data_IF_063404446566
#
_entry.id   IF_063404446566
#
_cell.length_a   1.000
_cell.length_b   1.000
_cell.length_c   1.000
_cell.angle_alpha   90.00
_cell.angle_beta   90.00
_cell.angle_gamma   90.00
#
_symmetry.space_group_name_H-M   'P 1'
#
loop_
_entity.id
_entity.type
_entity.pdbx_description
1 polymer ?
#
# COMPACT_ATOMS: atom_id res chain seq x y z
N UNK A 1 27.14 -62.33 28.55
CA UNK A 1 26.18 -62.96 28.15
C UNK A 1 24.99 -62.33 29.06
N UNK A 2 24.78 -62.61 30.14
CA UNK A 2 23.26 -61.94 31.44
C UNK A 2 23.12 -60.74 31.18
N UNK A 3 24.01 -59.65 31.44
CA UNK A 3 24.23 -57.74 31.48
C UNK A 3 23.17 -58.03 29.98
N UNK A 4 23.99 -58.15 28.81
CA UNK A 4 23.12 -58.37 26.97
C UNK A 4 21.45 -58.61 27.38
N UNK A 5 21.52 -59.79 28.22
CA UNK A 5 19.94 -60.69 28.27
C UNK A 5 18.45 -59.96 29.25
N UNK A 6 19.39 -59.24 30.37
CA UNK A 6 18.54 -58.05 31.16
C UNK A 6 18.34 -57.04 30.30
N UNK A 7 19.38 -56.32 29.66
CA UNK A 7 19.21 -54.84 28.85
C UNK A 7 18.19 -54.92 27.89
N UNK A 8 18.11 -56.03 26.89
CA UNK A 8 17.21 -56.29 25.98
C UNK A 8 15.79 -56.42 26.40
N UNK A 9 15.84 -57.37 27.63
CA UNK A 9 14.57 -57.69 28.74
C UNK A 9 13.99 -56.31 29.08
N UNK A 10 14.67 -55.48 29.94
CA UNK A 10 14.23 -54.00 29.73
C UNK A 10 14.02 -53.13 28.96
N UNK A 11 14.27 -53.20 27.79
CA UNK A 11 13.89 -52.56 26.37
C UNK A 11 12.73 -53.01 26.05
N UNK A 12 12.61 -54.38 26.29
CA UNK A 12 11.07 -55.07 25.43
C UNK A 12 10.05 -54.57 26.07
N UNK A 13 10.24 -54.46 27.42
CA UNK A 13 9.27 -54.01 29.08
C UNK A 13 8.87 -52.48 28.51
N UNK A 14 10.00 -51.47 28.23
CA UNK A 14 9.78 -50.20 28.24
C UNK A 14 8.68 -49.68 26.90
N UNK A 15 9.35 -50.74 26.02
CA UNK A 15 8.37 -50.35 24.64
C UNK A 15 7.60 -50.79 24.99
N UNK A 16 6.86 -51.92 25.49
CA UNK A 16 5.33 -52.64 25.82
C UNK A 16 4.81 -51.57 26.42
N UNK A 17 5.21 -51.06 27.40
CA UNK A 17 5.23 -49.57 28.18
C UNK A 17 4.14 -48.32 27.31
N UNK A 18 5.41 -47.87 26.58
CA UNK A 18 4.90 -46.91 26.02
C UNK A 18 3.94 -46.97 24.74
N UNK A 19 4.21 -48.75 23.91
CA UNK A 19 2.97 -48.53 22.71
C UNK A 19 1.68 -48.62 23.64
N UNK A 20 1.66 -49.57 25.15
CA UNK A 20 0.24 -49.50 25.82
C UNK A 20 -0.46 -47.55 26.28
N UNK A 21 0.44 -47.11 26.62
CA UNK A 21 0.32 -45.75 27.06
C UNK A 21 -0.16 -45.24 25.78
N UNK A 22 0.37 -45.43 24.17
CA UNK A 22 0.15 -44.80 23.05
C UNK A 22 -1.59 -45.30 22.38
N UNK A 23 -2.16 -46.34 22.56
CA UNK A 23 -3.22 -47.03 22.36
C UNK A 23 -3.79 -46.70 23.52
N UNK A 24 -3.73 -46.06 24.73
CA UNK A 24 -4.83 -45.28 25.91
C UNK A 24 -4.84 -44.04 24.97
N UNK A 25 -3.82 -43.37 24.58
CA UNK A 25 -3.74 -42.12 24.41
C UNK A 25 -4.94 -41.71 23.16
N UNK A 26 -4.90 -42.87 22.07
CA UNK A 26 -5.28 -43.00 20.74
C UNK A 26 -7.25 -43.42 21.28
N UNK A 27 -6.61 -43.92 22.33
CA UNK A 27 -8.61 -44.26 23.02
C UNK A 27 -9.20 -43.00 23.46
N UNK A 28 -8.82 -42.30 24.18
CA UNK A 28 -8.86 -41.23 24.52
C UNK A 28 -9.39 -40.04 23.29
N UNK A 29 -8.40 -39.75 22.15
CA UNK A 29 -8.70 -38.95 21.29
C UNK A 29 -9.70 -39.65 20.75
N UNK A 30 -9.86 -40.58 20.14
CA UNK A 30 -11.39 -41.40 19.34
C UNK A 30 -12.58 -41.20 20.22
N UNK A 31 -12.67 -40.81 21.80
CA UNK A 31 -13.48 -40.86 22.42
C UNK A 31 -13.93 -39.46 22.48
N UNK A 32 -12.87 -38.68 22.41
CA UNK A 32 -13.19 -37.14 22.26
C UNK A 32 -13.89 -36.94 21.07
N UNK A 33 -13.41 -37.52 19.74
CA UNK A 33 -14.04 -37.23 18.58
C UNK A 33 -15.09 -37.36 18.51
N UNK A 34 -15.65 -38.34 18.96
CA UNK A 34 -17.21 -39.08 18.76
C UNK A 34 -18.16 -38.06 19.80
N UNK A 35 -17.53 -37.81 20.67
CA UNK A 35 -18.20 -36.66 21.88
C UNK A 35 -18.37 -35.31 21.20
N UNK A 36 -17.19 -34.65 20.24
CA UNK A 36 -17.29 -33.68 19.39
C UNK A 36 -18.07 -33.82 18.23
N UNK A 37 -18.22 -35.02 17.74
CA UNK A 37 -19.42 -35.35 16.35
C UNK A 37 -20.54 -35.20 16.86
N UNK A 38 -20.94 -35.73 17.97
CA UNK A 38 -22.08 -35.68 19.01
C UNK A 38 -22.56 -34.42 19.45
N UNK A 39 -21.64 -33.70 19.78
CA UNK A 39 -22.08 -32.45 20.12
C UNK A 39 -22.50 -31.58 19.26
N UNK A 40 -21.53 -31.42 17.78
CA UNK A 40 -21.93 -30.87 16.68
C UNK A 40 -23.16 -31.35 16.34
N UNK A 41 -23.60 -32.60 16.18
CA UNK A 41 -25.05 -33.02 15.78
C UNK A 41 -26.36 -32.33 16.43
N UNK A 42 -26.08 -32.35 17.64
CA UNK A 42 -26.52 -32.01 19.16
C UNK A 42 -26.82 -30.16 18.39
N UNK A 43 -26.04 -29.59 18.34
CA UNK A 43 -25.87 -28.67 18.10
C UNK A 43 -26.64 -27.66 16.52
N UNK A 44 -26.50 -28.59 15.52
CA UNK A 44 -26.98 -28.66 14.13
C UNK A 44 -28.26 -28.80 14.66
N UNK A 45 -28.69 -29.80 15.30
CA UNK A 45 -30.25 -30.02 15.25
C UNK A 45 -31.17 -29.34 16.56
N UNK A 46 -30.54 -28.59 17.07
CA UNK A 46 -30.99 -27.45 17.87
C UNK A 46 -30.74 -26.07 17.08
N UNK A 47 -29.71 -26.17 16.46
CA UNK A 47 -30.34 -24.83 14.84
C UNK A 47 -31.68 -24.76 13.80
N UNK A 48 -31.25 -26.55 13.38
CA UNK A 48 -32.80 -27.08 12.74
C UNK A 48 -34.15 -26.67 13.22
N UNK A 49 -33.82 -26.99 14.34
CA UNK A 49 -35.52 -26.73 15.14
C UNK A 49 -35.46 -25.56 15.64
N UNK A 50 -34.72 -24.25 15.60
CA UNK A 50 -35.28 -23.44 15.70
C UNK A 50 -35.19 -22.36 15.15
N UNK A 51 -34.67 -22.82 13.98
CA UNK A 51 -35.02 -22.35 12.23
C UNK A 51 -36.48 -22.74 11.67
N UNK A 52 -36.71 -24.14 12.19
CA UNK A 52 -38.02 -24.32 12.14
C UNK A 52 -39.30 -23.92 13.01
N UNK A 53 -39.06 -23.27 14.35
CA UNK A 53 -39.65 -22.78 15.29
C UNK A 53 -39.59 -21.41 15.10
N UNK A 54 -39.01 -20.53 14.00
CA UNK A 54 -39.13 -19.14 13.73
C UNK A 54 -40.01 -19.04 12.59
N UNK A 55 -41.26 -17.95 12.64
CA UNK A 55 -41.94 -17.73 11.62
C UNK A 55 -41.19 -16.99 10.93
N UNK A 56 -41.48 -17.14 9.53
CA UNK A 56 -40.46 -16.62 8.24
C UNK A 56 -40.05 -15.12 8.13
N UNK A 57 -39.37 -14.27 8.81
CA UNK A 57 -38.67 -13.44 9.65
C UNK A 57 -38.18 -13.50 8.01
N UNK A 58 -38.22 -12.81 7.06
CA UNK A 58 -37.58 -12.45 5.94
C UNK A 58 -36.55 -11.57 6.24
N UNK A 59 -35.32 -11.76 6.51
CA UNK A 59 -34.63 -10.81 6.26
C UNK A 59 -34.89 -9.68 5.39
N UNK A 60 -35.08 -8.56 5.98
CA UNK A 60 -35.29 -7.52 5.05
C UNK A 60 -34.52 -6.42 5.18
N UNK A 61 -33.65 -6.48 3.87
CA UNK A 61 -32.20 -5.45 3.31
C UNK A 61 -32.88 -4.21 3.09
N UNK A 62 -32.72 -2.90 3.92
CA UNK A 62 -33.07 -1.51 2.92
C UNK A 62 -31.43 -0.96 2.89
N UNK A 63 -31.28 -0.66 1.77
CA UNK A 63 -29.90 -0.24 1.43
C UNK A 63 -30.52 1.24 0.84
N UNK A 64 -29.67 2.16 1.00
CA UNK A 64 -29.46 3.42 0.24
C UNK A 64 -27.89 3.67 0.25
N UNK A 65 -27.89 4.56 -1.33
CA UNK A 65 -26.76 5.32 -1.53
C UNK A 65 -26.82 6.84 -1.40
N UNK A 66 -25.52 7.39 -0.66
CA UNK A 66 -25.64 8.55 -0.93
C UNK A 66 -25.36 8.70 -2.61
N UNK A 67 -25.58 10.32 -2.66
CA UNK A 67 -25.14 10.15 -3.96
C UNK A 67 -23.53 10.44 -4.25
N UNK A 68 -23.01 9.99 -4.99
CA UNK A 68 -21.52 10.23 -5.52
C UNK A 68 -21.20 11.48 -5.70
N UNK A 69 -19.80 11.98 -5.14
CA UNK A 69 -19.32 12.88 -4.55
C UNK A 69 -18.46 13.36 -6.01
N UNK A 70 -17.53 14.05 -6.45
CA UNK A 70 -16.76 14.30 -7.54
C UNK A 70 -15.80 13.24 -8.03
N UNK A 71 -15.60 12.64 -7.09
CA UNK A 71 -14.52 11.95 -7.24
C UNK A 71 -15.02 10.34 -7.21
N UNK A 72 -16.59 10.32 -7.38
CA UNK A 72 -17.38 9.11 -7.34
C UNK A 72 -17.32 7.94 -6.28
N UNK A 73 -16.68 8.66 -5.42
CA UNK A 73 -17.18 8.13 -3.30
C UNK A 73 -18.26 8.45 -3.21
N UNK A 74 -19.26 6.81 -2.69
CA UNK A 74 -20.16 7.24 -1.80
C UNK A 74 -20.12 6.11 -1.13
N UNK A 75 -21.03 6.19 0.08
CA UNK A 75 -21.54 5.81 1.21
C UNK A 75 -23.13 4.14 0.80
N UNK A 76 -22.70 3.32 0.92
CA UNK A 76 -23.94 2.39 1.03
C UNK A 76 -24.54 2.35 2.51
N UNK A 77 -25.81 3.11 2.71
CA UNK A 77 -26.41 2.39 4.35
C UNK A 77 -27.25 1.34 3.73
N UNK A 78 -27.01 0.38 5.03
CA UNK A 78 -27.70 -0.56 4.63
C UNK A 78 -28.17 -1.25 6.19
N UNK A 79 -29.89 -1.13 6.16
CA UNK A 79 -30.29 -1.49 7.38
C UNK A 79 -30.99 -2.86 7.30
N UNK A 80 -30.51 -3.82 8.41
CA UNK A 80 -30.82 -4.83 8.30
C UNK A 80 -31.28 -5.31 9.70
N UNK A 81 -32.23 -5.98 9.89
CA UNK A 81 -32.65 -6.67 10.92
C UNK A 81 -32.40 -6.90 12.22
N UNK A 82 -31.89 -6.80 13.61
CA UNK A 82 -31.29 -7.15 15.05
C UNK A 82 -30.78 -8.25 14.50
N UNK A 83 -31.20 -9.36 14.51
CA UNK A 83 -30.88 -11.09 14.24
C UNK A 83 -30.04 -11.16 13.21
N UNK A 84 -29.39 -10.41 12.72
CA UNK A 84 -27.98 -10.64 11.62
C UNK A 84 -26.84 -10.68 12.46
N UNK A 85 -26.21 -12.18 11.83
CA UNK A 85 -25.30 -12.43 12.06
C UNK A 85 -23.98 -12.18 11.08
N UNK A 86 -23.98 -11.97 9.71
CA UNK A 86 -23.45 -11.49 8.98
C UNK A 86 -23.86 -10.81 7.90
N UNK A 87 -23.37 -9.94 7.10
CA UNK A 87 -23.58 -9.23 5.95
C UNK A 87 -22.35 -9.02 4.98
N UNK A 88 -23.06 -9.26 4.00
CA UNK A 88 -21.93 -9.25 2.58
C UNK A 88 -22.04 -8.29 1.18
N UNK A 89 -21.37 -7.65 0.95
CA UNK A 89 -21.62 -7.13 -0.63
C UNK A 89 -20.59 -7.57 -1.42
N UNK A 90 -20.92 -8.10 -2.60
CA UNK A 90 -20.48 -8.82 -3.80
C UNK A 90 -19.31 -10.14 -3.33
N UNK A 91 -20.24 -10.66 -1.98
CA UNK A 91 -19.30 -11.75 -1.75
C UNK A 91 -18.36 -11.54 -0.60
N UNK A 92 -18.24 -10.46 -0.33
CA UNK A 92 -16.94 -9.80 0.42
C UNK A 92 -18.23 -9.43 2.18
N UNK A 93 -17.64 -10.32 3.48
CA UNK A 93 -18.06 -9.95 4.67
C UNK A 93 -18.01 -8.70 5.16
N UNK A 94 -18.68 -7.36 5.68
CA UNK A 94 -18.65 -6.49 5.99
C UNK A 94 -18.54 -6.64 7.46
N UNK A 95 -17.51 -5.45 7.99
CA UNK A 95 -17.70 -5.26 9.60
C UNK A 95 -18.90 -4.77 10.86
N UNK A 96 -18.35 -5.09 11.68
CA UNK A 96 -19.89 -4.61 12.02
C UNK A 96 -20.53 -3.02 12.13
N UNK A 97 -21.68 -2.96 13.04
CA UNK A 97 -22.72 -2.12 12.25
C UNK A 97 -22.47 -0.45 13.33
N UNK A 98 -22.68 0.03 12.97
CA UNK A 98 -22.38 1.53 13.53
C UNK A 98 -23.72 2.29 13.38
N UNK A 99 -24.55 2.76 14.61
CA UNK A 99 -25.63 3.11 14.97
C UNK A 99 -26.81 2.19 14.10
N UNK A 100 -26.55 1.24 14.71
CA UNK A 100 -27.73 0.42 13.64
C UNK A 100 -27.52 -0.18 12.51
N UNK A 101 -26.44 0.36 11.90
CA UNK A 101 -26.31 0.25 9.77
C UNK A 101 -25.25 -0.15 9.57
N UNK A 102 -25.21 -0.73 8.43
CA UNK A 102 -23.76 -0.83 7.68
C UNK A 102 -23.11 0.20 7.07
N UNK A 103 -21.97 0.71 7.56
CA UNK A 103 -21.62 1.53 6.24
C UNK A 103 -20.44 1.23 5.28
N UNK A 104 -21.25 0.69 4.33
CA UNK A 104 -20.15 0.45 2.69
C UNK A 104 -20.07 1.55 1.79
N UNK A 105 -18.21 1.60 2.17
CA UNK A 105 -17.51 2.96 1.21
C UNK A 105 -17.47 2.54 -0.01
N UNK A 106 -17.79 2.62 -1.24
CA UNK A 106 -18.13 2.06 -2.92
C UNK A 106 -17.62 3.68 -3.45
N UNK A 107 -16.91 3.55 -4.58
CA UNK A 107 -16.73 4.59 -6.07
C UNK A 107 -17.63 4.00 -7.01
N UNK A 108 -18.33 4.55 -7.74
CA UNK A 108 -18.91 4.75 -8.98
C UNK A 108 -17.92 5.06 -9.92
N UNK A 109 -18.27 4.54 -11.08
CA UNK A 109 -17.87 4.83 -12.66
C UNK A 109 -18.81 6.07 -13.19
N UNK A 110 -17.59 7.06 -13.84
CA UNK A 110 -18.59 7.73 -14.42
C UNK A 110 -19.35 7.05 -15.86
N UNK A 111 -20.89 7.09 -16.43
CA UNK A 111 -21.32 6.90 -16.81
C UNK A 111 -21.75 5.45 -17.54
N UNK A 112 -21.06 4.77 -16.22
CA UNK A 112 -21.80 3.28 -16.47
C UNK A 112 -22.16 2.96 -14.78
N UNK A 113 -23.60 2.29 -14.85
CA UNK A 113 -24.18 1.66 -13.51
C UNK A 113 -23.27 0.54 -12.61
N UNK A 114 -22.74 0.72 -11.68
CA UNK A 114 -21.89 0.03 -10.66
C UNK A 114 -23.64 -0.27 -10.05
N UNK A 115 -23.37 -2.02 -10.26
CA UNK A 115 -24.63 -2.81 -9.52
C UNK A 115 -23.64 -3.66 -8.02
N UNK A 116 -24.13 -3.21 -6.79
CA UNK A 116 -23.66 -4.56 -6.32
C UNK A 116 -24.96 -5.43 -5.05
N UNK A 117 -24.10 -6.36 -5.17
CA UNK A 117 -24.81 -7.25 -4.60
C UNK A 117 -24.86 -7.32 -3.24
N UNK A 118 -26.24 -7.35 -2.56
CA UNK A 118 -26.34 -7.11 -1.11
C UNK A 118 -26.67 -8.77 -0.23
N UNK A 119 -26.03 -8.89 0.47
CA UNK A 119 -26.56 -10.46 1.06
C UNK A 119 -26.58 -10.44 2.59
N UNK A 120 -27.43 -10.96 3.62
CA UNK A 120 -27.68 -10.83 4.60
C UNK A 120 -27.83 -12.24 5.06
N UNK A 121 -27.43 -12.86 6.33
CA UNK A 121 -27.67 -14.09 7.02
C UNK A 121 -28.07 -13.52 8.67
N UNK A 122 -29.18 -14.37 8.98
CA UNK A 122 -29.25 -14.10 10.78
C UNK A 122 -28.81 -15.18 10.65
N UNK A 123 -29.02 -14.76 12.34
CA UNK A 123 -28.48 -15.96 13.11
C UNK A 123 -29.01 -17.39 13.55
N UNK A 124 -30.47 -17.79 12.59
CA UNK A 124 -31.28 -19.03 12.19
C UNK A 124 -30.51 -19.21 11.29
N UNK A 125 -29.70 -18.93 10.26
CA UNK A 125 -29.30 -19.25 9.13
C UNK A 125 -30.36 -19.01 7.84
N UNK A 126 -31.09 -18.32 7.96
CA UNK A 126 -31.91 -18.16 6.53
C UNK A 126 -31.25 -16.96 5.99
N UNK A 127 -31.20 -16.50 4.66
CA UNK A 127 -30.79 -15.15 3.80
C UNK A 127 -31.49 -14.77 3.16
N UNK A 128 -30.98 -13.59 3.17
CA UNK A 128 -31.45 -12.19 2.17
C UNK A 128 -31.15 -12.19 1.02
N UNK A 129 -31.01 -11.10 -0.04
CA UNK A 129 -30.24 -10.66 -0.72
C UNK A 129 -31.05 -9.51 -1.95
N UNK A 130 -30.33 -8.36 -1.79
CA UNK A 130 -30.59 -7.31 -2.71
C UNK A 130 -29.87 -7.08 -3.79
N UNK A 131 -29.82 -5.99 -4.79
CA UNK A 131 -29.11 -5.49 -5.75
C UNK A 131 -29.46 -4.52 -5.31
N UNK A 132 -28.51 -3.39 -5.23
CA UNK A 132 -28.61 -1.67 -5.68
C UNK A 132 -27.60 -1.45 -6.41
N UNK A 133 -28.15 -0.65 -7.26
CA UNK A 133 -27.58 -0.15 -8.67
C UNK A 133 -27.60 1.33 -8.56
N UNK A 134 -25.96 2.29 -8.82
CA UNK A 134 -25.60 3.28 -8.19
C UNK A 134 -25.06 3.77 -9.87
N UNK A 135 -25.60 4.95 -10.31
CA UNK A 135 -25.40 5.83 -11.67
C UNK A 135 -24.53 6.94 -11.51
N UNK A 136 -23.47 6.98 -11.64
CA UNK A 136 -22.80 8.34 -11.44
C UNK A 136 -22.91 9.20 -12.63
N UNK A 137 -23.78 9.97 -12.94
CA UNK A 137 -24.03 10.71 -14.34
C UNK A 137 -22.72 11.87 -14.37
N UNK A 138 -22.32 11.95 -15.27
CA UNK A 138 -21.65 12.72 -16.02
C UNK A 138 -21.80 14.05 -15.66
N UNK A 139 -21.51 14.77 -14.43
CA UNK A 139 -21.68 16.10 -14.33
C UNK A 139 -20.75 16.77 -15.46
N UNK A 140 -21.42 17.45 -16.56
CA UNK A 140 -20.98 18.09 -17.14
C UNK A 140 -19.72 19.09 -16.77
N UNK A 141 -19.04 18.77 -15.63
CA UNK A 141 -18.27 19.59 -14.72
C UNK A 141 -16.76 18.72 -14.99
N UNK A 142 -16.19 19.06 -16.40
CA UNK A 142 -14.74 18.79 -15.86
C UNK A 142 -14.27 19.28 -14.66
N UNK A 143 -13.56 18.20 -13.70
CA UNK A 143 -12.88 18.23 -12.72
C UNK A 143 -11.98 19.67 -13.48
N UNK A 144 -12.06 21.14 -13.40
CA UNK A 144 -10.47 21.56 -13.64
C UNK A 144 -9.77 21.18 -12.22
N UNK A 145 -8.83 19.91 -12.55
CA UNK A 145 -7.51 19.94 -11.70
C UNK A 145 -7.01 20.98 -11.64
N UNK A 146 -6.96 21.77 -10.59
CA UNK A 146 -5.89 22.80 -10.53
C UNK A 146 -4.69 22.42 -11.22
N UNK A 147 -3.99 23.29 -11.96
CA UNK A 147 -2.50 22.83 -12.59
C UNK A 147 -1.39 23.40 -11.13
N UNK A 148 -0.16 22.49 -11.33
CA UNK A 148 0.78 22.40 -10.63
C UNK A 148 1.04 23.68 -10.65
N UNK A 149 1.72 25.02 -9.38
CA UNK A 149 1.94 26.18 -9.66
C UNK A 149 3.26 26.13 -8.38
N UNK A 150 4.61 25.83 -8.81
CA UNK A 150 5.48 25.65 -7.89
C UNK A 150 6.07 27.41 -7.97
N UNK A 151 5.73 28.33 -8.80
CA UNK A 151 5.86 29.60 -8.41
C UNK A 151 5.20 30.22 -7.44
N UNK A 152 4.64 29.55 -6.57
CA UNK A 152 3.86 30.01 -5.43
C UNK A 152 4.72 30.04 -4.60
N UNK A 153 5.71 29.12 -4.55
CA UNK A 153 6.48 28.76 -3.16
C UNK A 153 7.82 29.86 -3.46
N UNK A 154 7.98 30.36 -2.14
CA UNK A 154 9.28 30.99 -2.26
C UNK A 154 9.96 31.05 -0.58
N UNK A 155 10.53 29.65 -0.98
CA UNK A 155 11.46 29.54 0.54
C UNK A 155 12.74 30.33 0.57
N UNK A 156 13.27 30.09 1.20
CA UNK A 156 14.62 31.02 0.95
C UNK A 156 15.81 30.19 0.92
N UNK A 157 16.41 30.24 -0.06
CA UNK A 157 17.73 29.22 -0.78
C UNK A 157 18.28 28.98 0.72
N UNK A 158 18.42 27.32 0.86
CA UNK A 158 19.25 26.93 1.92
C UNK A 158 20.95 26.67 1.63
N UNK A 159 21.67 27.34 2.50
CA UNK A 159 22.95 26.94 1.84
C UNK A 159 23.34 25.24 1.90
N UNK A 160 23.37 24.56 2.75
CA UNK A 160 23.62 22.88 3.45
C UNK A 160 21.67 22.41 2.58
N UNK A 161 21.50 22.55 1.33
CA UNK A 161 20.75 21.59 0.80
C UNK A 161 20.69 20.84 -0.07
N UNK A 162 20.70 19.77 -0.46
CA UNK A 162 21.44 18.66 -1.82
C UNK A 162 20.15 18.20 -1.99
N UNK A 163 19.73 17.58 -3.55
CA UNK A 163 18.91 16.95 -3.86
C UNK A 163 19.04 16.12 -4.79
N UNK A 164 19.05 14.66 -5.12
CA UNK A 164 18.84 13.71 -6.17
C UNK A 164 17.43 13.27 -6.90
N UNK A 165 17.20 13.40 -7.94
CA UNK A 165 15.94 13.69 -8.60
C UNK A 165 16.21 12.58 -10.03
N UNK A 166 15.58 12.08 -10.05
CA UNK A 166 15.21 10.49 -10.94
C UNK A 166 14.06 10.27 -11.42
N UNK A 167 13.74 10.50 -12.77
CA UNK A 167 12.38 10.47 -13.16
C UNK A 167 12.86 9.54 -14.58
N UNK A 168 11.81 8.34 -14.44
CA UNK A 168 12.32 7.37 -15.57
C UNK A 168 11.40 6.87 -16.55
N UNK A 169 10.54 7.46 -16.99
CA UNK A 169 9.45 6.80 -17.91
C UNK A 169 9.38 6.17 -19.19
N UNK A 170 10.79 6.37 -20.04
CA UNK A 170 10.89 5.39 -21.46
C UNK A 170 12.33 5.14 -20.89
N UNK A 171 11.67 3.29 -21.05
CA UNK A 171 12.54 2.14 -20.43
C UNK A 171 13.02 1.37 -22.06
N UNK A 172 14.43 1.02 -22.48
CA UNK A 172 14.80 0.24 -23.27
C UNK A 172 13.68 -1.14 -22.94
N UNK A 173 13.53 -2.05 -22.03
CA UNK A 173 13.12 -3.30 -22.24
C UNK A 173 11.86 -3.38 -20.99
N UNK A 174 11.35 -2.82 -20.63
CA UNK A 174 10.15 -2.92 -19.77
C UNK A 174 8.97 -1.57 -20.45
N UNK A 175 7.56 -1.92 -20.12
CA UNK A 175 6.92 -0.98 -20.38
C UNK A 175 6.97 0.25 -20.03
N UNK A 176 6.64 1.64 -20.78
CA UNK A 176 6.80 2.94 -20.04
C UNK A 176 5.77 3.05 -18.71
N UNK A 177 6.94 3.98 -17.83
CA UNK A 177 6.09 4.50 -16.45
C UNK A 177 5.47 5.77 -16.78
N UNK A 178 4.09 5.79 -16.71
CA UNK A 178 3.65 7.29 -17.41
C UNK A 178 4.09 8.30 -16.80
N UNK A 179 4.29 9.66 -17.37
CA UNK A 179 4.70 10.47 -16.78
C UNK A 179 5.63 10.48 -16.15
N UNK A 180 6.96 9.89 -14.94
CA UNK A 180 7.38 9.52 -14.33
C UNK A 180 8.69 10.90 -14.70
N UNK A 181 9.03 11.02 -16.00
CA UNK A 181 9.94 11.70 -16.25
C UNK A 181 9.46 12.86 -16.07
N UNK A 182 7.97 13.63 -16.55
CA UNK A 182 7.76 14.75 -16.21
C UNK A 182 7.56 15.25 -14.74
N UNK A 183 6.91 14.09 -13.90
CA UNK A 183 6.84 13.95 -12.27
C UNK A 183 8.03 15.12 -12.02
N UNK A 184 9.41 14.10 -12.31
CA UNK A 184 10.35 13.99 -12.02
C UNK A 184 11.34 16.05 -12.24
N UNK A 185 11.12 16.32 -13.75
CA UNK A 185 11.38 17.98 -14.01
C UNK A 185 10.19 18.42 -13.52
N UNK A 186 9.07 18.53 -12.96
CA UNK A 186 8.47 19.74 -12.19
C UNK A 186 8.90 19.55 -11.05
N UNK A 187 8.91 18.34 -10.23
CA UNK A 187 9.56 18.71 -9.24
C UNK A 187 10.96 18.74 -8.83
N UNK A 188 11.76 19.02 -9.72
CA UNK A 188 13.05 20.59 -9.57
C UNK A 188 12.69 21.40 -9.53
N UNK A 189 11.70 22.01 -9.62
CA UNK A 189 11.10 23.09 -9.15
C UNK A 189 11.02 23.77 -7.82
N UNK A 190 10.22 22.30 -7.59
CA UNK A 190 9.74 22.18 -5.96
C UNK A 190 11.06 21.91 -5.22
N UNK A 191 12.18 20.94 -5.47
CA UNK A 191 13.45 21.15 -4.95
C UNK A 191 13.72 22.90 -4.69
N UNK A 192 14.13 23.26 -5.58
CA UNK A 192 14.33 24.87 -5.84
C UNK A 192 13.95 25.75 -4.76
N UNK A 193 12.30 26.22 -5.26
CA UNK A 193 11.27 26.75 -4.54
C UNK A 193 10.81 26.05 -2.95
N UNK A 194 10.93 25.28 -2.76
CA UNK A 194 10.03 24.64 -1.98
C UNK A 194 10.65 24.04 -0.81
N UNK A 195 11.94 23.47 -1.40
CA UNK A 195 12.89 22.57 -0.30
C UNK A 195 14.06 23.80 -0.32
N UNK A 196 13.81 24.80 -0.93
CA UNK A 196 15.46 25.75 -1.07
C UNK A 196 16.77 24.80 -1.21
N UNK A 197 16.13 23.74 -2.26
CA UNK A 197 17.83 23.66 -2.83
C UNK A 197 18.34 24.46 -3.65
N UNK A 198 19.35 24.72 -3.91
CA UNK A 198 20.15 25.78 -4.69
C UNK A 198 20.23 25.03 -6.07
N UNK A 199 20.42 25.23 -7.21
CA UNK A 199 20.23 24.50 -8.73
C UNK A 199 21.36 23.65 -9.08
N UNK A 200 22.55 24.35 -8.62
CA UNK A 200 23.81 23.64 -8.60
C UNK A 200 23.75 22.43 -8.17
N UNK A 201 22.98 21.98 -6.51
CA UNK A 201 23.26 21.50 -5.70
C UNK A 201 22.03 20.14 -6.10
N UNK A 202 21.65 20.26 -7.42
CA UNK A 202 20.35 18.81 -7.75
C UNK A 202 21.49 18.68 -8.51
N UNK A 203 21.17 17.03 -8.61
CA UNK A 203 21.48 16.10 -9.33
C UNK A 203 20.49 15.00 -10.21
N UNK A 204 20.31 16.13 -11.27
CA UNK A 204 19.21 15.45 -11.94
C UNK A 204 19.42 14.43 -12.93
N UNK A 205 18.43 12.82 -12.96
CA UNK A 205 18.93 12.40 -14.30
C UNK A 205 17.48 11.70 -14.73
N UNK A 206 17.43 11.93 -15.98
CA UNK A 206 16.21 11.59 -16.44
C UNK A 206 16.38 10.63 -18.02
N UNK A 207 15.36 9.52 -17.70
CA UNK A 207 15.23 8.87 -18.49
C UNK A 207 16.27 7.90 -19.06
N UNK A 208 16.90 8.03 -20.16
CA UNK A 208 18.34 7.54 -20.85
C UNK A 208 19.46 7.86 -19.94
N UNK A 209 19.21 9.01 -18.89
CA UNK A 209 20.49 9.19 -18.48
C UNK A 209 20.67 8.72 -16.81
N UNK A 210 19.45 8.21 -16.45
CA UNK A 210 19.42 7.47 -15.55
C UNK A 210 19.88 5.90 -15.45
N UNK A 211 21.03 5.55 -16.12
CA UNK A 211 21.23 4.32 -15.93
C UNK A 211 21.81 3.74 -14.67
N UNK A 212 21.99 2.56 -14.71
CA UNK A 212 22.49 1.68 -12.90
C UNK A 212 23.76 2.24 -12.70
N UNK A 213 24.73 2.70 -13.71
CA UNK A 213 25.81 2.88 -13.15
C UNK A 213 25.82 4.62 -13.06
N UNK A 214 24.87 5.63 -13.79
CA UNK A 214 24.91 7.07 -13.34
C UNK A 214 24.07 6.96 -12.03
N UNK A 215 23.00 6.30 -11.99
CA UNK A 215 22.41 6.17 -10.80
C UNK A 215 23.33 5.89 -9.67
N UNK A 216 24.24 5.05 -9.68
CA UNK A 216 25.21 4.50 -8.01
C UNK A 216 26.12 5.68 -8.38
N UNK A 217 26.26 5.95 -9.03
CA UNK A 217 27.97 7.88 -9.35
C UNK A 217 26.70 8.97 -8.70
N UNK A 218 25.98 8.55 -8.55
CA UNK A 218 25.04 10.14 -7.79
C UNK A 218 25.33 9.78 -6.75
N UNK A 219 24.90 8.54 -6.23
CA UNK A 219 25.02 8.55 -4.52
C UNK A 219 26.39 8.36 -4.24
N UNK A 220 27.01 7.81 -4.44
CA UNK A 220 28.55 7.13 -4.38
C UNK A 220 29.83 8.36 -4.55
N UNK A 221 29.19 9.09 -5.73
CA UNK A 221 30.42 9.66 -6.06
C UNK A 221 29.90 11.13 -6.19
N UNK A 222 29.07 11.54 -6.54
CA UNK A 222 28.39 13.00 -6.34
C UNK A 222 28.12 13.52 -5.16
N UNK A 223 27.42 12.52 -4.23
CA UNK A 223 26.65 13.18 -2.80
C UNK A 223 27.62 13.37 -2.19
N UNK A 224 28.40 12.37 -1.51
CA UNK A 224 29.52 12.64 -1.10
C UNK A 224 30.67 13.77 -0.73
N UNK A 225 30.88 14.21 -1.96
CA UNK A 225 31.47 15.88 -1.71
C UNK A 225 30.49 17.30 -2.10
N UNK A 226 28.53 16.79 -2.18
CA UNK A 226 27.99 18.00 -1.68
C UNK A 226 27.38 17.74 -0.34
N UNK A 227 28.14 16.68 0.60
CA UNK A 227 27.42 17.23 2.01
C UNK A 227 28.37 17.07 2.90
N UNK A 228 27.53 17.90 3.28
CA UNK A 228 28.83 18.61 4.39
C UNK A 228 27.92 17.71 5.93
N UNK A 229 28.94 17.48 6.61
CA UNK A 229 28.85 16.30 7.49
C UNK A 229 27.57 16.93 8.55
N UNK A 230 26.91 16.09 8.72
CA UNK A 230 25.79 16.68 10.01
C UNK A 230 25.33 18.07 9.46
N UNK A 231 25.38 18.20 8.58
CA UNK A 231 24.91 19.60 8.57
C UNK A 231 24.23 19.99 7.34
N UNK A 232 24.35 19.66 6.49
CA UNK A 232 23.24 19.07 5.12
C UNK A 232 21.91 18.16 5.10
N UNK A 233 20.94 18.86 4.81
CA UNK A 233 19.85 18.20 4.49
C UNK A 233 19.75 17.64 2.85
N UNK A 234 19.74 16.16 2.86
CA UNK A 234 19.48 15.51 2.12
C UNK A 234 18.00 15.30 0.95
N UNK A 235 17.11 15.87 -0.10
CA UNK A 235 16.64 15.14 -0.39
C UNK A 235 16.69 14.55 -1.55
N UNK A 236 16.18 13.08 -1.68
CA UNK A 236 15.75 12.30 -3.28
C UNK A 236 14.38 11.84 -3.53
N UNK A 237 14.12 12.20 -4.99
CA UNK A 237 13.21 11.87 -5.65
C UNK A 237 13.31 10.68 -6.21
N UNK A 238 12.21 10.23 -6.79
CA UNK A 238 12.37 8.59 -7.59
C UNK A 238 11.44 8.61 -8.31
N UNK A 239 10.79 8.83 -9.28
CA UNK A 239 9.67 8.47 -10.18
C UNK A 239 9.89 7.17 -11.19
N UNK A 240 9.22 6.15 -11.28
CA UNK A 240 9.30 4.82 -12.20
C UNK A 240 9.15 3.62 -11.54
N UNK A 241 9.56 2.75 -12.55
CA UNK A 241 8.93 1.58 -12.03
C UNK A 241 10.12 0.74 -10.54
N UNK A 242 9.75 -0.19 -9.86
CA UNK A 242 9.84 -0.89 -8.77
C UNK A 242 9.61 -1.99 -9.05
N UNK A 243 10.74 -2.91 -8.54
CA UNK A 243 10.42 -4.49 -8.35
C UNK A 243 10.73 -4.87 -6.86
N UNK A 244 10.01 -6.06 -6.63
CA UNK A 244 10.79 -6.98 -5.18
C UNK A 244 11.73 -7.86 -5.78
N UNK A 245 12.87 -8.16 -4.89
CA UNK A 245 13.40 -9.00 -5.20
C UNK A 245 12.41 -10.53 -5.29
N UNK A 246 13.04 -11.45 -6.54
CA UNK A 246 12.70 -13.10 -6.34
C UNK A 246 12.42 -13.73 -4.75
N UNK A 247 13.02 -13.33 -4.30
CA UNK A 247 12.74 -14.19 -2.32
C UNK A 247 12.06 -12.83 -1.66
N UNK A 248 11.49 -11.58 -2.19
CA UNK A 248 11.00 -10.64 -1.31
C UNK A 248 12.03 -9.93 -0.14
N UNK A 249 12.92 -10.15 -0.46
CA UNK A 249 13.98 -9.00 1.01
C UNK A 249 14.02 -7.90 0.48
N UNK A 250 14.15 -7.90 -1.00
CA UNK A 250 14.67 -6.70 -1.64
C UNK A 250 13.75 -5.83 -2.33
N UNK A 251 13.92 -4.14 -2.10
CA UNK A 251 13.19 -3.52 -3.41
C UNK A 251 14.12 -3.06 -4.24
N UNK A 252 14.30 -3.15 -5.63
CA UNK A 252 14.83 -2.83 -6.67
C UNK A 252 13.89 -1.17 -6.99
N UNK A 253 14.86 0.00 -7.73
CA UNK A 253 14.57 0.76 -8.37
C UNK A 253 15.18 0.49 -9.73
N UNK A 254 14.73 1.07 -10.65
CA UNK A 254 14.41 0.01 -12.27
C UNK A 254 15.38 1.25 -13.18
N UNK A 255 16.64 0.77 -13.37
CA UNK A 255 17.58 2.24 -14.24
C UNK A 255 16.37 1.69 -15.46
N UNK A 256 16.63 2.72 -16.26
CA UNK A 256 16.43 2.28 -17.56
C UNK A 256 17.15 1.63 -18.86
N UNK A 257 18.17 0.88 -18.63
CA UNK A 257 18.61 0.06 -19.24
C UNK A 257 17.89 -1.62 -18.65
N UNK A 258 17.38 -1.46 -17.47
CA UNK A 258 16.97 -2.71 -17.18
C UNK A 258 16.85 -3.80 -17.44
N UNK A 259 17.03 -4.78 -17.46
CA UNK A 259 16.96 -6.37 -18.06
C UNK A 259 16.30 -7.16 -16.94
N UNK A 260 14.88 -7.30 -16.94
CA UNK A 260 14.28 -7.93 -15.71
C UNK A 260 14.76 -9.51 -15.68
N UNK A 261 15.23 -9.68 -16.53
CA UNK A 261 15.95 -11.83 -16.37
C UNK A 261 17.00 -11.54 -15.53
N UNK A 262 17.43 -10.68 -15.71
CA UNK A 262 19.08 -9.86 -14.78
C UNK A 262 19.11 -8.59 -13.64
N UNK A 263 17.73 -9.32 -13.03
CA UNK A 263 16.99 -7.96 -12.12
C UNK A 263 18.40 -7.60 -11.01
N UNK A 264 19.19 -8.97 -10.41
CA UNK A 264 19.86 -8.57 -9.51
C UNK A 264 21.12 -7.87 -10.05
N UNK A 265 21.53 -8.05 -11.14
CA UNK A 265 22.43 -7.14 -12.36
C UNK A 265 22.44 -5.68 -12.24
N UNK A 266 21.17 -5.73 -12.81
CA UNK A 266 20.84 -4.49 -13.61
C UNK A 266 19.71 -3.61 -13.07
N UNK A 267 19.11 -3.92 -11.97
CA UNK A 267 18.83 -3.00 -11.03
C UNK A 267 19.15 -2.37 -9.79
N UNK A 268 19.00 -1.53 -9.44
CA UNK A 268 19.29 -0.91 -7.95
C UNK A 268 19.01 -0.84 -6.70
N UNK A 269 19.61 -1.72 -5.66
CA UNK A 269 18.95 -2.01 -4.63
C UNK A 269 18.48 -1.03 -3.66
N UNK A 270 17.19 -0.89 -3.56
CA UNK A 270 16.75 0.31 -2.35
C UNK A 270 18.08 0.47 -1.15
N UNK A 271 18.27 -0.72 -0.54
CA UNK A 271 18.77 -0.88 0.64
C UNK A 271 20.25 0.13 0.38
N UNK A 272 21.12 -0.46 -0.83
CA UNK A 272 22.37 0.07 -1.43
C UNK A 272 22.24 2.00 -1.24
N UNK A 273 21.53 2.35 -2.55
CA UNK A 273 20.92 3.49 -1.98
C UNK A 273 20.81 4.23 -0.47
N UNK A 274 20.41 3.76 0.50
CA UNK A 274 20.39 3.93 1.59
C UNK A 274 21.64 3.77 2.66
N UNK A 275 22.40 2.95 2.14
CA UNK A 275 23.66 2.81 2.89
C UNK A 275 24.70 3.96 2.30
N UNK A 276 24.72 4.33 0.91
CA UNK A 276 25.26 5.35 0.33
C UNK A 276 25.09 6.63 1.50
N UNK A 277 23.20 6.99 1.17
CA UNK A 277 23.04 8.44 2.24
C UNK A 277 23.12 8.15 3.51
N UNK A 278 23.62 6.80 4.63
CA UNK A 278 23.91 6.77 5.34
C UNK A 278 25.65 6.89 5.48
N UNK A 279 26.45 6.48 4.51
CA UNK A 279 27.98 7.10 4.34
C UNK A 279 28.24 8.32 4.37
N UNK A 280 27.46 8.65 3.80
CA UNK A 280 27.70 10.76 3.14
C UNK A 280 27.31 11.22 5.04
N UNK A 281 26.81 10.64 5.91
CA UNK A 281 26.77 11.36 7.22
C UNK A 281 25.75 12.85 7.05
N UNK A 282 24.63 12.80 6.84
CA UNK A 282 23.82 14.22 6.33
C UNK A 282 23.17 14.63 7.55
N UNK A 283 22.70 15.43 7.76
CA UNK A 283 21.74 15.93 8.96
C UNK A 283 20.59 15.26 8.75
N UNK A 284 20.35 15.09 7.91
CA UNK A 284 19.12 14.62 7.57
C UNK A 284 18.38 13.91 5.90
N UNK A 285 17.46 12.87 5.63
CA UNK A 285 17.53 12.62 4.56
C UNK A 285 15.93 12.51 4.20
N UNK A 286 15.05 13.20 3.05
CA UNK A 286 13.63 12.49 3.18
C UNK A 286 13.99 12.05 1.48
N UNK A 287 13.30 11.01 1.65
CA UNK A 287 13.11 10.51 -0.07
C UNK A 287 11.55 10.27 0.02
N UNK A 288 11.40 10.43 -1.27
CA UNK A 288 9.98 10.78 -1.60
C UNK A 288 9.87 9.49 -3.02
N UNK A 289 9.42 8.27 -3.14
CA UNK A 289 9.15 7.53 -4.37
C UNK A 289 7.95 7.23 -4.50
N UNK A 290 8.09 7.15 -5.65
CA UNK A 290 6.89 7.12 -6.72
C UNK A 290 6.93 6.13 -7.74
N UNK A 291 6.97 4.83 -6.94
CA UNK A 291 7.01 3.75 -7.50
C UNK A 291 5.96 2.27 -6.68
N UNK A 292 5.78 1.43 -7.77
CA UNK A 292 5.23 0.66 -7.50
C UNK A 292 6.52 -0.70 -7.32
N UNK A 293 5.81 -1.92 -6.42
CA UNK A 293 6.90 -3.06 -5.90
C UNK A 293 5.71 -4.54 -6.26
N UNK A 294 4.45 -3.75 -6.67
CA UNK A 294 3.31 -5.07 -7.48
C UNK A 294 3.63 -5.84 -8.48
N UNK A 295 4.98 -5.49 -8.80
CA UNK A 295 5.09 -6.63 -10.36
C UNK A 295 4.61 -6.07 -11.26
N UNK A 296 3.61 -4.57 -11.23
CA UNK A 296 2.89 -4.46 -12.51
C UNK A 296 3.19 -3.22 -12.50
N UNK A 297 2.87 -2.43 -13.79
CA UNK A 297 3.28 -1.21 -14.67
C UNK A 297 2.23 -0.39 -13.99
N UNK A 298 2.37 0.94 -14.29
CA UNK A 298 1.36 2.11 -13.91
C UNK A 298 0.29 2.15 -14.60
N UNK A 299 -0.25 1.38 -15.34
CA UNK A 299 -0.95 1.18 -16.45
C UNK A 299 -1.51 -0.33 -16.07
N UNK A 300 -1.13 -1.29 -15.72
CA UNK A 300 -1.82 -1.90 -14.91
C UNK A 300 -1.14 -3.78 -15.47
N UNK A 301 -0.32 -3.37 -16.78
CA UNK A 301 0.57 -4.43 -16.92
C UNK A 301 1.89 -5.24 -16.44
N UNK A 302 1.62 -6.11 -16.66
CA UNK A 302 2.62 -7.27 -15.44
C UNK A 302 3.48 -7.21 -16.37
N UNK A 303 4.83 -6.36 -15.23
CA UNK A 303 6.11 -6.76 -15.70
C UNK A 303 7.10 -7.88 -15.65
N UNK A 304 6.77 -8.61 -14.99
CA UNK A 304 6.84 -9.84 -14.63
C UNK A 304 5.90 -11.15 -14.52
N UNK A 305 5.78 -12.10 -15.61
CA UNK A 305 5.10 -13.32 -16.06
C UNK A 305 4.98 -14.41 -14.85
N UNK A 306 4.45 -14.80 -13.48
CA UNK A 306 4.39 -15.55 -13.04
C UNK A 306 5.09 -15.41 -11.34
N UNK A 307 5.56 -14.33 -11.14
CA UNK A 307 5.64 -13.81 -9.76
C UNK A 307 4.09 -13.36 -9.33
N UNK A 308 4.29 -14.57 -8.00
CA UNK A 308 2.65 -14.10 -7.11
C UNK A 308 2.89 -13.06 -6.92
N UNK A 309 1.94 -11.87 -6.58
CA UNK A 309 2.15 -10.90 -5.37
C UNK A 309 2.75 -11.18 -4.04
N UNK A 310 3.68 -11.75 -3.56
CA UNK A 310 4.19 -11.91 -2.36
C UNK A 310 3.53 -11.06 -1.56
N UNK A 311 3.06 -11.41 -0.53
CA UNK A 311 2.65 -10.21 0.51
C UNK A 311 3.87 -10.46 1.33
N UNK A 312 4.57 -9.35 1.03
CA UNK A 312 6.27 -8.94 1.59
C UNK A 312 6.08 -8.45 2.55
N UNK A 313 6.32 -9.07 3.73
CA UNK A 313 6.76 -8.75 5.10
C UNK A 313 7.64 -8.26 4.25
N UNK A 314 8.30 -7.18 4.22
CA UNK A 314 9.16 -6.22 3.55
C UNK A 314 9.94 -6.67 5.36
N UNK A 315 11.12 -7.24 5.39
CA UNK A 315 11.84 -7.07 6.84
C UNK A 315 11.43 -5.77 7.08
N UNK A 316 11.33 -5.05 8.15
CA UNK A 316 11.04 -3.40 8.41
C UNK A 316 12.81 -2.95 8.09
N UNK A 317 13.00 -2.17 6.96
CA UNK A 317 14.07 -1.49 6.90
C UNK A 317 14.31 -0.69 7.46
N UNK A 318 15.17 -1.26 8.38
CA UNK A 318 15.53 -0.27 9.87
C UNK A 318 15.93 1.22 9.22
N UNK A 319 14.91 2.18 8.72
CA UNK A 319 15.71 3.59 8.08
C UNK A 319 16.09 4.60 9.80
N UNK A 320 17.34 4.85 9.84
CA UNK A 320 17.85 5.30 10.86
C UNK A 320 16.90 6.32 11.13
N UNK A 321 17.11 7.36 12.60
CA UNK A 321 15.85 8.09 12.92
C UNK A 321 16.23 9.74 12.61
N UNK A 322 17.46 9.93 11.07
CA UNK A 322 17.61 10.70 10.79
C UNK A 322 16.60 10.53 9.29
N UNK A 323 16.09 9.55 9.24
CA UNK A 323 15.53 9.46 7.71
C UNK A 323 14.05 9.54 7.77
N UNK A 324 13.14 10.11 6.38
CA UNK A 324 12.04 10.60 6.50
C UNK A 324 11.55 9.72 5.10
N UNK A 325 10.86 8.80 4.65
CA UNK A 325 10.66 8.35 3.98
C UNK A 325 8.87 8.45 3.31
N UNK A 326 9.09 8.65 2.37
CA UNK A 326 7.32 8.97 1.87
C UNK A 326 6.80 8.21 0.48
N UNK A 327 6.57 7.18 0.38
CA UNK A 327 6.58 6.19 -0.92
C UNK A 327 4.80 5.95 -1.23
N UNK A 328 4.81 6.09 -2.94
CA UNK A 328 3.00 6.16 -3.31
C UNK A 328 2.09 5.20 -3.01
N UNK A 329 3.18 3.78 -2.72
CA UNK A 329 1.78 2.64 -2.04
C UNK A 329 2.76 1.60 -1.66
N UNK A 330 1.92 0.83 -1.15
CA UNK A 330 2.02 -0.13 -0.02
C UNK A 330 2.67 -1.22 -1.26
N UNK A 331 3.50 -2.10 -0.69
CA UNK A 331 4.34 -3.34 -1.72
C UNK A 331 3.78 -3.91 -2.41
N UNK A 332 2.48 -4.62 -2.16
CA UNK A 332 1.31 -4.69 -2.78
C UNK A 332 0.65 -4.34 -3.76
N UNK A 333 0.83 -2.86 -4.06
CA UNK A 333 -0.48 -2.04 -4.31
C UNK A 333 0.99 -1.20 -5.57
N UNK A 334 -0.27 -0.82 -6.95
CA UNK A 334 0.11 0.29 -7.98
C UNK A 334 0.14 1.48 -7.15
N UNK A 335 1.40 1.90 -8.27
CA UNK A 335 1.64 3.47 -8.18
C UNK A 335 0.62 3.70 -9.46
N UNK A 336 -0.13 4.30 -9.44
CA UNK A 336 -1.10 4.77 -10.77
C UNK A 336 -0.77 6.26 -11.51
N UNK A 337 -0.38 6.15 -12.67
CA UNK A 337 -0.70 7.82 -13.70
C UNK A 337 -1.92 7.86 -13.52
N UNK A 338 -2.33 9.48 -13.88
CA UNK A 338 -3.63 10.08 -14.16
C UNK A 338 -3.41 10.58 -15.39
N UNK A 339 -4.21 10.12 -16.26
CA UNK A 339 -4.26 11.33 -17.65
C UNK A 339 -4.67 12.66 -17.61
N UNK A 340 -5.57 12.42 -16.64
CA UNK A 340 -6.33 13.55 -16.40
C UNK A 340 -5.50 14.85 -15.59
N UNK A 341 -5.01 13.82 -14.98
CA UNK A 341 -3.68 15.04 -14.19
C UNK A 341 -2.72 15.45 -14.98
N UNK A 342 -2.08 13.98 -16.03
CA UNK A 342 -1.12 14.53 -16.74
C UNK A 342 0.70 14.21 -15.48
N UNK A 343 0.17 13.30 -14.64
CA UNK A 343 0.95 12.99 -14.17
C UNK A 343 1.19 11.75 -12.85
N UNK A 344 2.05 11.26 -11.92
CA UNK A 344 1.77 10.11 -11.13
C UNK A 344 0.67 11.02 -10.22
N UNK A 345 -0.76 9.83 -9.52
CA UNK A 345 -1.62 10.14 -8.82
C UNK A 345 -0.43 11.25 -7.56
N UNK A 346 0.38 9.82 -7.09
CA UNK A 346 1.05 9.89 -6.00
C UNK A 346 1.95 11.97 -6.13
N UNK A 347 2.67 12.10 -7.20
CA UNK A 347 3.24 13.00 -7.63
C UNK A 347 3.09 14.17 -7.60
N UNK A 348 1.42 14.07 -8.06
CA UNK A 348 0.64 15.30 -8.01
C UNK A 348 0.13 15.31 -6.53
N UNK A 349 -0.06 14.67 -6.19
CA UNK A 349 -0.96 14.95 -4.74
C UNK A 349 0.71 15.60 -3.54
N UNK A 350 1.78 14.78 -3.62
CA UNK A 350 2.79 15.27 -3.29
C UNK A 350 3.17 16.81 -3.12
N UNK A 351 3.05 17.14 -4.40
CA UNK A 351 3.35 18.88 -5.33
C UNK A 351 2.12 19.65 -4.54
N UNK A 352 1.37 18.92 -4.61
CA UNK A 352 -0.39 19.81 -4.20
C UNK A 352 -0.26 20.31 -2.89
N UNK A 353 0.18 18.96 -1.94
CA UNK A 353 0.60 18.75 -0.41
C UNK A 353 1.44 20.61 0.25
N UNK A 354 2.83 20.20 -1.00
CA UNK A 354 4.05 21.42 -0.80
C UNK A 354 3.60 22.76 -0.95
N UNK A 355 2.42 23.17 -2.12
CA UNK A 355 1.99 23.98 -2.46
C UNK A 355 1.04 25.15 -0.97
N UNK A 356 0.62 23.78 0.05
CA UNK A 356 -0.30 24.20 0.75
C UNK A 356 -1.28 23.34 1.14
N UNK A 357 -1.96 22.61 0.41
CA UNK A 357 -2.66 21.60 0.50
C UNK A 357 -2.74 20.59 1.86
N UNK A 358 -1.78 20.52 2.39
CA UNK A 358 -1.05 19.48 3.36
C UNK A 358 -1.06 20.96 4.70
N UNK A 359 -1.28 21.42 4.73
CA UNK A 359 -0.97 22.37 5.58
C UNK A 359 -2.20 22.65 6.63
N UNK A 360 -2.88 21.65 7.15
CA UNK A 360 -4.50 21.99 7.62
C UNK A 360 -4.22 22.82 8.71
N UNK A 361 -3.20 23.15 10.34
CA UNK A 361 -3.78 23.91 10.68
C UNK A 361 -3.24 25.41 10.69
N UNK A 362 -2.57 25.39 8.95
CA UNK A 362 -2.77 26.78 8.37
C UNK A 362 -1.33 27.46 9.58
N UNK A 363 -0.46 26.47 9.98
CA UNK A 363 0.87 27.54 10.59
C UNK A 363 2.26 28.02 9.62
N UNK A 364 1.80 27.30 8.39
CA UNK A 364 2.74 27.62 7.22
C UNK A 364 3.88 26.89 7.64
N UNK A 365 3.88 25.57 8.10
CA UNK A 365 4.57 24.40 8.53
C UNK A 365 4.13 23.67 7.89
N UNK A 366 4.79 22.66 6.82
CA UNK A 366 4.17 21.05 6.44
C UNK A 366 5.06 20.39 7.37
N UNK A 367 4.36 19.41 8.30
CA UNK A 367 4.91 18.12 9.04
C UNK A 367 4.82 16.72 8.44
N UNK A 368 5.75 16.01 8.08
CA UNK A 368 4.96 14.42 7.83
C UNK A 368 3.62 14.07 8.25
N UNK A 369 3.31 14.77 9.68
CA UNK A 369 2.08 14.12 9.77
C UNK A 369 1.20 14.74 9.40
N UNK A 370 0.72 15.99 8.76
CA UNK A 370 -0.01 16.52 7.97
C UNK A 370 0.15 15.87 6.41
N UNK A 371 1.34 16.14 6.16
CA UNK A 371 1.24 15.48 4.47
C UNK A 371 1.13 14.07 4.62
N UNK A 372 0.72 13.34 5.54
CA UNK A 372 0.58 11.66 5.62
C UNK A 372 -1.16 11.70 5.41
N UNK A 373 -1.78 12.41 6.22
CA UNK A 373 -3.23 12.91 6.64
C UNK A 373 -3.82 13.38 4.89
N UNK A 374 -3.07 13.99 4.44
CA UNK A 374 -3.43 14.84 2.98
C UNK A 374 -3.48 13.33 2.13
N UNK A 375 -2.22 13.31 2.05
CA UNK A 375 -1.51 12.03 0.70
C UNK A 375 -2.59 10.96 0.80
N UNK A 376 -2.66 10.44 1.74
CA UNK A 376 -3.78 9.06 2.64
C UNK A 376 -5.72 9.09 1.92
N UNK A 377 -5.66 11.02 2.23
CA UNK A 377 -6.76 11.29 2.01
C UNK A 377 -6.50 11.21 0.28
N UNK A 378 -6.13 11.91 -0.36
CA UNK A 378 -6.25 12.22 -1.59
C UNK A 378 -6.28 11.22 -2.97
N UNK A 379 -4.70 10.70 -2.24
CA UNK A 379 -4.05 9.67 -3.07
C UNK A 379 -5.06 8.24 -3.27
N UNK A 380 -5.71 7.87 -2.20
CA UNK A 380 -6.15 6.51 -2.02
C UNK A 380 -7.70 6.94 -2.77
N UNK A 381 -8.28 8.48 -2.43
CA UNK A 381 -9.64 8.62 -3.37
C UNK A 381 -9.59 8.63 -4.98
N UNK A 382 -8.37 9.49 -5.46
CA UNK A 382 -7.75 9.53 -6.68
C UNK A 382 -7.98 7.56 -7.33
N UNK A 383 -7.13 7.11 -6.56
CA UNK A 383 -6.58 5.66 -6.85
C UNK A 383 -7.95 4.88 -6.64
N UNK A 384 -9.10 5.13 -6.39
CA UNK A 384 -10.22 4.21 -5.60
C UNK A 384 -11.69 5.00 -7.24
N UNK A 385 -11.13 6.28 -7.43
CA UNK A 385 -12.07 6.22 -8.42
C UNK A 385 -11.51 5.90 -10.08
N UNK A 386 -10.16 5.27 -10.07
CA UNK A 386 -9.90 4.92 -11.41
C UNK A 386 -10.10 2.93 -11.07
N UNK A 387 -10.65 2.53 -10.08
CA UNK A 387 -10.74 1.46 -9.72
C UNK A 387 -9.35 0.63 -9.26
N UNK A 388 -8.55 1.66 -8.35
CA UNK A 388 -7.65 1.08 -7.96
C UNK A 388 -7.34 1.04 -6.59
N UNK A 389 -6.38 0.41 -5.94
CA UNK A 389 -5.68 0.62 -4.50
C UNK A 389 -4.94 0.99 -4.01
N UNK A 390 -4.29 2.68 -3.81
CA UNK A 390 -3.41 3.19 -3.51
C UNK A 390 -3.18 3.75 -2.39
N UNK A 391 -2.18 3.13 -1.63
CA UNK A 391 -2.19 3.57 -0.30
C UNK A 391 -0.95 4.09 0.34
N UNK A 392 -0.61 5.78 -0.19
CA UNK A 392 0.83 6.01 0.54
C UNK A 392 1.44 5.23 1.90
N UNK A 393 2.74 5.46 1.98
CA UNK A 393 3.15 4.52 2.94
C UNK A 393 4.28 5.52 3.76
N UNK A 394 4.48 5.76 4.83
CA UNK A 394 5.56 6.91 5.70
C UNK A 394 6.22 6.03 6.94
N UNK A 395 7.45 6.43 6.85
CA UNK A 395 8.59 6.25 7.70
C UNK A 395 8.95 7.83 8.30
N UNK A 396 9.18 8.19 9.70
CA UNK A 396 9.36 8.93 10.12
C UNK A 396 8.80 9.94 11.65
N UNK A 397 9.37 10.38 12.07
CA UNK A 397 8.77 11.33 12.93
C UNK A 397 7.48 12.30 12.47
N UNK A 398 6.29 12.04 12.93
CA UNK A 398 4.90 12.71 12.32
C UNK A 398 5.01 13.91 12.51
N UNK A 399 6.27 14.65 13.70
CA UNK A 399 6.06 16.03 13.69
C UNK A 399 7.38 16.51 13.04
N UNK A 400 8.13 15.47 12.26
CA UNK A 400 9.34 16.57 11.89
C UNK A 400 8.41 17.52 10.59
N UNK A 401 8.81 18.72 10.58
CA UNK A 401 9.16 19.53 9.45
C UNK A 401 9.67 19.19 8.17
N UNK A 402 8.69 18.80 7.25
CA UNK A 402 9.34 18.86 5.60
C UNK A 402 9.27 20.06 5.12
N UNK A 403 8.56 20.65 5.21
CA UNK A 403 9.00 22.66 4.56
C UNK A 403 8.47 23.61 5.73
N UNK A 404 8.55 24.78 5.49
CA UNK A 404 8.49 26.00 5.82
C UNK A 404 7.84 27.08 4.77
N UNK A 405 6.69 27.70 4.49
CA UNK A 405 5.97 28.02 3.79
C UNK A 405 6.39 29.36 3.41
#
# INVERSE_FOLDING_TARGET
MQQRIDAATQSEKQQRTTALADASRLRELDAAWRQLAEDRQKLNEQRAQRAAASPAARIAIQAAASQPDVNGGFVITVQTLADTASFMVDGEEQGGRQDGAYLVRRVARIGQPSTYNLQARDIYGNTDSTTLTVLRQMADTKVVTPPLNPANLKVQAKRDAVAIIIGIQDYKRVPKAEFANDDARVFYDYAVRGLGVRPENIKMLIDAEAEDVEIIRAFENWLPVHVNKNQTDVYVFFSGHGLPSPDGRALYLLPHGVDKQLLARTAVAQKELVAALQAAKPKSVTMFIDSCYSGQTRGGEVLLAGVRPLVLKADEQAYPASFTVISAAANDQLSSASPELKHGIFSYYLMKGMEGEADENRDGQITLGEMQAYLADKVSRQAMGMNRKQEPQFVGDANRVLMTR
#
